data_IF_725722092749
#
_entry.id   IF_725722092749
#
_cell.length_a   1.000
_cell.length_b   1.000
_cell.length_c   1.000
_cell.angle_alpha   90.00
_cell.angle_beta   90.00
_cell.angle_gamma   90.00
#
_symmetry.space_group_name_H-M   'P 1'
#
loop_
_entity.id
_entity.type
_entity.pdbx_description
1 polymer ?
#
# COMPACT_ATOMS: atom_id res chain seq x y z
N UNK A 1 21.48 -2.95 -14.53
CA UNK A 1 20.41 -3.27 -13.17
C UNK A 1 21.84 -3.45 -12.02
N UNK A 2 21.16 -3.01 -10.55
CA UNK A 2 21.98 -2.83 -10.24
C UNK A 2 22.17 -3.71 -9.05
N UNK A 3 22.96 -4.84 -9.74
CA UNK A 3 22.81 -6.12 -9.18
C UNK A 3 24.00 -5.76 -8.03
N UNK A 4 24.80 -5.31 -7.64
CA UNK A 4 25.49 -4.89 -6.44
C UNK A 4 25.26 -3.94 -5.43
N UNK A 5 23.53 -4.03 -5.51
CA UNK A 5 22.82 -3.03 -4.18
C UNK A 5 22.47 -4.35 -3.40
N UNK A 6 22.11 -5.66 -3.83
CA UNK A 6 21.34 -6.74 -2.93
C UNK A 6 21.80 -6.99 -2.23
N UNK A 7 23.76 -6.97 -2.62
CA UNK A 7 24.85 -8.13 -1.29
C UNK A 7 25.41 -7.02 -0.60
N UNK A 8 24.74 -5.56 -0.72
CA UNK A 8 24.99 -4.28 -0.03
C UNK A 8 24.98 -4.32 1.48
N UNK A 9 25.41 -4.18 2.59
CA UNK A 9 25.28 -4.81 3.95
C UNK A 9 24.35 -3.56 3.91
N UNK A 10 24.74 -1.91 3.71
CA UNK A 10 23.64 -1.16 4.40
C UNK A 10 22.88 -0.45 3.67
N UNK A 11 22.98 -0.72 2.14
CA UNK A 11 22.03 0.18 0.84
C UNK A 11 20.57 -1.09 0.85
N UNK A 12 20.73 -1.97 1.21
CA UNK A 12 19.69 -2.73 0.48
C UNK A 12 18.65 -3.25 2.21
N UNK A 13 18.81 -3.00 3.03
CA UNK A 13 18.74 -3.12 4.70
C UNK A 13 18.07 -1.70 4.87
N UNK A 14 18.72 -0.09 4.15
CA UNK A 14 18.26 0.94 4.49
C UNK A 14 17.20 1.14 3.47
N UNK A 15 16.86 0.47 1.96
CA UNK A 15 15.75 0.64 1.22
C UNK A 15 14.89 -0.12 1.81
N UNK A 16 15.10 -1.49 2.18
CA UNK A 16 13.83 -2.48 3.58
C UNK A 16 13.09 -1.31 4.49
N UNK A 17 14.21 -1.07 5.65
CA UNK A 17 13.69 0.19 6.69
C UNK A 17 12.68 1.29 5.51
N UNK A 18 13.01 1.93 4.90
CA UNK A 18 12.07 2.95 4.24
C UNK A 18 10.87 2.04 3.35
N UNK A 19 10.95 1.09 2.90
CA UNK A 19 10.00 0.49 2.49
C UNK A 19 9.23 0.48 3.37
N UNK A 20 9.26 -0.22 4.47
CA UNK A 20 8.60 -0.48 5.80
C UNK A 20 7.54 0.72 5.92
N UNK A 21 8.85 1.79 6.32
CA UNK A 21 8.26 3.20 6.77
C UNK A 21 6.88 3.73 5.85
N UNK A 22 7.25 3.68 4.18
CA UNK A 22 6.14 3.89 3.51
C UNK A 22 4.99 3.51 3.92
N UNK A 23 5.30 1.74 4.12
CA UNK A 23 4.04 0.65 3.75
C UNK A 23 3.09 1.51 5.81
N UNK A 24 4.10 1.88 6.76
CA UNK A 24 3.30 2.16 7.82
C UNK A 24 2.34 3.25 7.37
N UNK A 25 2.95 4.15 6.71
CA UNK A 25 2.08 5.69 6.38
C UNK A 25 0.95 5.36 5.46
N UNK A 26 1.33 4.57 4.63
CA UNK A 26 0.09 3.99 3.63
C UNK A 26 -0.90 3.28 4.54
N UNK A 27 -0.37 2.16 4.84
CA UNK A 27 -1.48 1.17 5.44
C UNK A 27 -2.04 1.82 6.91
N UNK A 28 -1.71 2.28 7.68
CA UNK A 28 -1.85 3.16 9.07
C UNK A 28 -2.68 4.26 8.32
N UNK A 29 -2.86 4.89 7.34
CA UNK A 29 -3.31 6.48 7.34
C UNK A 29 -4.70 5.77 6.62
N UNK A 30 -4.36 5.05 5.69
CA UNK A 30 -5.65 4.40 5.13
C UNK A 30 -6.68 3.52 6.04
N UNK A 31 -6.00 2.77 7.42
CA UNK A 31 -6.73 2.21 8.07
C UNK A 31 -7.40 3.05 9.11
N UNK A 32 -7.03 4.08 9.31
CA UNK A 32 -7.54 5.56 10.52
C UNK A 32 -8.77 5.52 9.82
N UNK A 33 -8.83 5.95 8.12
CA UNK A 33 -9.50 6.70 7.53
C UNK A 33 -10.57 5.86 7.03
N UNK A 34 -10.37 4.49 7.24
CA UNK A 34 -11.36 3.45 6.40
C UNK A 34 -12.31 2.97 7.75
N UNK A 35 -11.61 2.78 8.93
CA UNK A 35 -12.77 2.37 10.51
C UNK A 35 -13.34 3.90 10.15
N UNK A 36 -13.08 4.90 10.00
CA UNK A 36 -14.49 6.31 10.29
C UNK A 36 -14.91 5.82 9.12
N UNK A 37 -14.96 5.73 8.05
CA UNK A 37 -15.78 5.56 7.02
C UNK A 37 -16.67 3.86 7.23
N UNK A 38 -15.78 3.37 7.63
CA UNK A 38 -17.07 2.10 8.49
C UNK A 38 -17.90 2.45 9.85
N UNK A 39 -17.82 3.49 10.18
CA UNK A 39 -18.43 4.20 11.35
C UNK A 39 -18.26 4.36 12.68
N UNK A 40 -16.96 3.95 12.72
CA UNK A 40 -15.96 4.23 14.03
C UNK A 40 -15.70 5.52 14.45
N UNK A 41 -16.06 6.51 15.02
CA UNK A 41 -15.63 7.60 15.72
C UNK A 41 -16.50 8.81 14.58
N UNK A 42 -17.76 8.47 14.83
CA UNK A 42 -18.50 9.60 13.84
C UNK A 42 -18.45 10.90 14.07
N UNK A 43 -18.03 11.30 15.03
CA UNK A 43 -17.83 12.42 16.01
C UNK A 43 -16.74 12.94 15.17
N UNK A 44 -15.71 12.41 14.36
CA UNK A 44 -14.61 13.15 14.09
C UNK A 44 -15.32 13.67 12.05
N UNK A 45 -15.03 14.46 11.71
CA UNK A 45 -14.86 15.44 10.59
C UNK A 45 -14.36 14.41 9.43
N UNK A 46 -14.96 13.70 8.39
CA UNK A 46 -14.71 12.52 7.34
C UNK A 46 -13.68 13.30 6.59
N UNK A 47 -14.11 14.56 6.43
CA UNK A 47 -12.90 15.12 5.11
C UNK A 47 -11.79 15.52 5.75
N UNK A 48 -11.70 16.56 6.99
CA UNK A 48 -10.74 16.59 7.99
C UNK A 48 -9.82 15.37 8.22
N UNK A 49 -10.22 13.78 8.23
CA UNK A 49 -9.57 13.03 9.16
C UNK A 49 -8.65 12.53 7.71
N UNK A 50 -9.45 12.45 6.45
CA UNK A 50 -9.37 12.01 5.41
C UNK A 50 -8.27 13.07 4.89
N UNK A 51 -7.83 14.42 5.03
CA UNK A 51 -6.62 15.43 5.25
C UNK A 51 -5.06 14.77 5.50
N UNK A 52 -5.37 14.86 7.21
CA UNK A 52 -4.19 14.35 7.53
C UNK A 52 -4.09 12.90 7.90
N UNK A 53 -5.00 11.87 7.43
CA UNK A 53 -3.94 10.46 6.75
C UNK A 53 -4.14 10.05 5.80
N UNK A 54 -4.32 10.64 4.72
CA UNK A 54 -4.46 10.09 3.25
C UNK A 54 -3.01 10.73 2.25
N UNK A 55 -2.86 12.13 3.03
CA UNK A 55 -1.90 12.81 2.88
C UNK A 55 -0.52 12.05 2.48
N UNK A 56 -0.12 12.20 4.16
CA UNK A 56 0.86 10.42 4.51
C UNK A 56 0.69 9.41 3.62
N UNK A 57 -0.55 8.87 3.48
CA UNK A 57 -0.32 7.81 3.07
C UNK A 57 -0.11 7.28 1.37
N UNK A 58 -0.12 8.54 0.67
CA UNK A 58 0.26 9.10 -0.71
C UNK A 58 1.96 9.30 -0.76
N UNK A 59 2.11 10.12 -0.07
CA UNK A 59 3.58 10.38 0.20
C UNK A 59 4.50 8.94 0.75
N UNK A 60 3.77 7.61 1.77
CA UNK A 60 4.19 6.39 1.35
C UNK A 60 3.97 5.56 0.42
N UNK A 61 2.90 6.05 -0.16
CA UNK A 61 2.85 5.31 -1.20
C UNK A 61 4.17 5.30 -2.21
N UNK A 62 4.43 6.57 -2.53
CA UNK A 62 5.56 7.15 -3.13
C UNK A 62 6.22 6.54 -2.93
N UNK A 63 6.88 6.35 -1.66
CA UNK A 63 8.31 6.08 -0.71
C UNK A 63 8.34 4.21 -1.68
N UNK A 64 7.33 3.52 -1.22
CA UNK A 64 7.15 1.79 -1.40
C UNK A 64 7.21 1.82 -3.14
N UNK A 65 7.01 2.72 -3.86
CA UNK A 65 7.48 2.59 -5.26
C UNK A 65 8.41 3.04 -5.73
N UNK A 66 9.18 4.19 -5.20
CA UNK A 66 10.66 3.93 -5.23
C UNK A 66 11.49 3.14 -4.62
N UNK A 67 11.22 2.77 -3.49
CA UNK A 67 12.08 1.51 -2.76
C UNK A 67 12.32 0.58 -3.51
N UNK A 68 10.53 0.17 -3.98
CA UNK A 68 10.34 -1.68 -4.13
C UNK A 68 10.71 -1.74 -5.69
N UNK A 69 10.65 -0.37 -6.82
CA UNK A 69 11.46 -0.38 -8.05
C UNK A 69 12.83 -0.55 -7.72
N UNK A 70 13.35 0.15 -7.08
CA UNK A 70 14.56 -0.02 -6.45
C UNK A 70 15.15 -1.02 -6.31
N UNK A 71 15.01 -1.76 -5.11
CA UNK A 71 15.05 -3.00 -5.05
C UNK A 71 14.76 -3.97 -6.22
N UNK A 72 13.80 -4.19 -6.91
CA UNK A 72 13.51 -4.49 -8.06
C UNK A 72 14.35 -4.53 -9.18
N UNK A 73 15.13 -3.95 -9.42
CA UNK A 73 16.06 -3.58 -10.52
C UNK A 73 17.38 -3.94 -9.58
N UNK A 74 17.41 -4.59 -9.05
CA UNK A 74 18.72 -5.43 -8.47
C UNK A 74 18.79 -6.63 -8.27
N UNK A 75 17.77 -7.43 -8.63
CA UNK A 75 17.07 -8.78 -9.17
C UNK A 75 16.06 -8.91 -9.78
N UNK A 76 15.74 -8.42 -10.80
CA UNK A 76 13.97 -8.17 -11.29
C UNK A 76 13.65 -9.99 -12.02
N UNK A 77 14.77 -10.66 -12.83
CA UNK A 77 14.26 -11.90 -13.26
C UNK A 77 14.21 -13.01 -11.82
N UNK A 78 15.23 -12.89 -10.89
CA UNK A 78 14.15 -13.72 -9.51
C UNK A 78 12.85 -13.25 -9.36
N UNK A 79 12.68 -11.82 -9.06
CA UNK A 79 11.19 -11.33 -8.24
C UNK A 79 9.94 -11.56 -9.22
N UNK A 80 10.27 -11.31 -10.72
CA UNK A 80 9.61 -12.04 -11.88
C UNK A 80 9.17 -13.41 -11.70
N UNK A 81 10.23 -14.29 -11.64
CA UNK A 81 10.02 -15.62 -10.85
C UNK A 81 9.12 -15.95 -10.19
N UNK A 82 9.21 -15.37 -8.85
CA UNK A 82 8.60 -15.12 -7.49
C UNK A 82 6.97 -15.26 -7.42
N UNK A 83 6.43 -16.41 -7.44
CA UNK A 83 5.49 -16.02 -7.53
C UNK A 83 4.44 -15.27 -6.20
N UNK A 84 4.86 -14.90 -5.00
CA UNK A 84 4.53 -14.39 -4.06
C UNK A 84 4.40 -13.08 -4.73
N UNK A 85 5.75 -12.01 -5.33
CA UNK A 85 6.04 -10.85 -6.41
C UNK A 85 4.91 -10.70 -6.93
N UNK A 86 4.75 -11.69 -7.91
CA UNK A 86 3.26 -11.38 -8.72
C UNK A 86 2.00 -11.18 -8.36
N UNK A 87 1.58 -12.20 -7.45
CA UNK A 87 0.55 -11.97 -6.69
C UNK A 87 0.45 -10.43 -6.02
N UNK A 88 1.29 -9.96 -5.19
CA UNK A 88 1.66 -8.73 -4.90
C UNK A 88 1.52 -7.70 -5.86
N UNK A 89 1.90 -7.87 -7.32
CA UNK A 89 1.45 -6.75 -7.77
C UNK A 89 0.34 -6.86 -8.54
N UNK A 90 -0.33 -7.86 -8.98
CA UNK A 90 -1.76 -7.71 -9.53
C UNK A 90 -2.74 -7.16 -7.83
N UNK A 91 -2.45 -7.92 -6.99
CA UNK A 91 -2.89 -7.19 -5.65
C UNK A 91 -2.81 -5.30 -5.25
N UNK A 92 -1.46 -5.23 -5.81
CA UNK A 92 -1.29 -3.07 -6.41
C UNK A 92 -1.87 -2.57 -6.92
N UNK A 93 -2.24 -3.25 -8.21
CA UNK A 93 -3.30 -2.82 -9.64
C UNK A 93 -4.77 -3.05 -8.55
N UNK A 94 -5.32 -4.04 -8.35
CA UNK A 94 -6.78 -4.01 -7.60
C UNK A 94 -7.14 -3.02 -6.73
N UNK A 95 -5.75 -2.68 -5.64
CA UNK A 95 -6.43 -1.98 -4.89
C UNK A 95 -6.15 -0.61 -5.10
N UNK A 96 -5.00 -0.22 -6.64
CA UNK A 96 -5.15 0.80 -7.30
C UNK A 96 -7.04 1.21 -7.85
N UNK A 97 -7.24 0.21 -8.62
CA UNK A 97 -8.61 0.44 -9.19
C UNK A 97 -9.56 0.74 -8.49
N UNK A 98 -9.32 0.10 -7.11
CA UNK A 98 -10.49 -0.05 -5.80
C UNK A 98 -10.53 1.15 -5.74
N UNK A 99 -9.70 2.16 -5.73
CA UNK A 99 -9.15 3.69 -4.85
C UNK A 99 -9.68 4.27 -5.89
N UNK A 100 -9.36 4.29 -7.16
CA UNK A 100 -9.82 5.19 -8.50
C UNK A 100 -11.19 4.99 -8.76
N UNK A 101 -12.00 3.90 -8.63
CA UNK A 101 -13.62 4.12 -8.49
C UNK A 101 -14.66 4.45 -7.43
N UNK A 102 -13.22 3.94 -6.04
CA UNK A 102 -14.10 5.18 -5.12
C UNK A 102 -14.25 6.67 -5.36
N UNK A 103 -13.09 6.98 -5.88
CA UNK A 103 -12.64 8.57 -5.79
C UNK A 103 -13.99 9.17 -6.90
N UNK A 104 -14.32 8.48 -8.27
CA UNK A 104 -15.21 8.85 -8.94
C UNK A 104 -16.40 8.44 -8.68
N UNK A 105 -16.55 7.98 -7.90
CA UNK A 105 -18.18 7.62 -6.85
C UNK A 105 -18.44 9.38 -5.82
N UNK A 106 -17.66 9.60 -6.40
CA UNK A 106 -17.82 10.90 -4.98
C UNK A 106 -16.89 10.76 -4.11
N UNK A 107 -16.31 9.93 -3.85
CA UNK A 107 -15.06 9.37 -2.70
C UNK A 107 -15.63 9.52 -1.12
N UNK A 108 -15.14 10.79 -0.60
CA UNK A 108 -15.47 11.31 0.72
C UNK A 108 -16.80 11.34 0.98
N UNK A 109 -17.21 12.39 -0.25
CA UNK A 109 -18.47 12.80 -0.66
C UNK A 109 -19.72 11.90 -0.01
N UNK A 110 -19.57 10.32 -0.41
CA UNK A 110 -20.60 9.74 -0.31
C UNK A 110 -20.48 8.30 0.30
N UNK A 111 -20.04 8.56 1.67
CA UNK A 111 -19.49 7.26 2.63
C UNK A 111 -21.19 6.06 2.65
N UNK A 112 -22.14 5.77 1.58
CA UNK A 112 -22.46 4.93 1.40
C UNK A 112 -22.27 3.46 1.73
N UNK A 113 -23.10 2.35 1.59
CA UNK A 113 -23.21 0.94 1.76
C UNK A 113 -21.98 0.83 0.67
N UNK A 114 -21.79 1.16 -0.61
CA UNK A 114 -20.85 0.69 -1.40
C UNK A 114 -19.30 1.17 -0.90
N UNK A 115 -19.37 2.50 -0.48
CA UNK A 115 -18.00 3.00 -0.37
C UNK A 115 -17.35 2.34 0.99
N UNK A 116 -18.36 1.75 1.61
CA UNK A 116 -17.72 0.84 2.81
C UNK A 116 -17.41 -0.44 2.18
N UNK A 117 -18.35 -1.14 1.61
CA UNK A 117 -17.59 -2.50 1.06
C UNK A 117 -16.35 -1.90 0.25
N UNK A 118 -16.11 -0.95 -0.47
CA UNK A 118 -14.38 -0.99 -0.70
C UNK A 118 -13.48 -0.20 -0.01
N UNK A 119 -13.69 -0.13 0.94
CA UNK A 119 -12.94 0.24 2.47
C UNK A 119 -12.75 -1.16 2.66
N UNK A 120 -13.57 -1.76 2.89
CA UNK A 120 -13.15 -3.58 3.50
C UNK A 120 -12.13 -4.17 2.43
N UNK A 121 -12.42 -3.85 0.80
CA UNK A 121 -11.87 -4.75 -0.04
C UNK A 121 -10.53 -3.71 -0.19
N UNK A 122 -10.66 -2.56 -0.07
CA UNK A 122 -8.74 -2.06 0.29
C UNK A 122 -7.84 -2.09 1.56
N UNK A 123 -9.04 -2.35 2.75
CA UNK A 123 -8.16 -3.16 4.15
C UNK A 123 -7.42 -4.42 3.50
N UNK A 124 -8.37 -5.44 2.80
CA UNK A 124 -7.76 -7.03 2.18
C UNK A 124 -6.83 -6.76 1.35
N UNK A 125 -6.73 -5.74 0.63
CA UNK A 125 -5.66 -5.99 -0.64
C UNK A 125 -4.55 -5.47 -0.50
N UNK A 126 -4.14 -4.30 0.83
CA UNK A 126 -3.37 -3.86 1.40
C UNK A 126 -2.39 -5.01 2.50
N UNK A 127 -3.43 -5.40 3.07
CA UNK A 127 -3.20 -6.60 3.97
C UNK A 127 -2.70 -7.75 3.42
N UNK A 128 -3.22 -7.98 1.88
CA UNK A 128 -2.36 -9.31 1.70
C UNK A 128 -1.26 -9.19 0.70
N UNK A 129 -1.38 -7.49 0.12
CA UNK A 129 0.00 -6.90 -0.38
C UNK A 129 0.87 -7.05 1.04
N UNK A 130 0.86 -7.03 2.22
CA UNK A 130 2.27 -6.98 3.01
C UNK A 130 2.49 -8.39 3.43
N UNK A 131 1.36 -9.42 3.41
CA UNK A 131 1.35 -10.86 3.58
C UNK A 131 2.38 -11.41 2.52
N UNK A 132 2.10 -11.15 0.77
CA UNK A 132 2.89 -11.57 0.01
C UNK A 132 4.24 -10.86 0.44
N UNK A 133 4.67 -9.69 0.64
CA UNK A 133 6.31 -8.80 0.43
C UNK A 133 6.86 -9.84 1.55
N UNK A 134 6.27 -10.02 2.62
CA UNK A 134 6.90 -11.19 3.63
C UNK A 134 7.39 -12.36 3.10
N UNK A 135 6.44 -12.80 2.22
CA UNK A 135 6.52 -14.18 1.50
C UNK A 135 7.10 -14.56 0.79
N UNK A 136 7.71 -13.04 -0.25
CA UNK A 136 8.77 -13.09 -1.30
C UNK A 136 10.41 -13.85 -0.97
N UNK A 137 10.45 -13.90 0.53
CA UNK A 137 11.76 -14.38 1.13
C UNK A 137 11.92 -15.86 1.09
N UNK A 138 10.35 -16.06 1.03
CA UNK A 138 10.09 -17.79 1.38
C UNK A 138 9.65 -18.47 0.58
N UNK A 139 9.14 -17.90 -0.80
CA UNK A 139 8.78 -18.80 -1.81
C UNK A 139 9.49 -18.40 -3.25
#
# INVERSE_FOLDING_TARGET
MLSGLVSHPWAYPALEVAHIVGIALLFGGLFVFELRALGVGRELPAPLLARLTLRPALAGFGLCAVTGLTMFSGQPDELLANTAFRVKMLLVALAGANAALFHFRSGVAALDRFARVQCLLSLGFWLAVIICGRWIAYL
#
